data_IF_382945641362
#
_entry.id   IF_382945641362
#
_cell.length_a   1.000
_cell.length_b   1.000
_cell.length_c   1.000
_cell.angle_alpha   90.00
_cell.angle_beta   90.00
_cell.angle_gamma   90.00
#
_symmetry.space_group_name_H-M   'P 1'
#
loop_
_entity.id
_entity.type
_entity.pdbx_description
1 polymer ?
#
# COMPACT_ATOMS: atom_id res chain seq x y z
N UNK A 1 16.81 -22.48 -10.59
CA UNK A 1 16.98 -20.89 -11.41
C UNK A 1 16.52 -20.14 -10.72
N UNK A 2 16.71 -19.21 -9.65
CA UNK A 2 15.70 -18.47 -8.69
C UNK A 2 15.96 -16.97 -8.92
N UNK A 3 14.95 -16.79 -10.28
CA UNK A 3 14.12 -15.11 -11.03
C UNK A 3 13.75 -14.33 -9.68
N UNK A 4 14.86 -13.63 -9.31
CA UNK A 4 14.64 -12.73 -8.28
C UNK A 4 13.83 -11.66 -9.18
N UNK A 5 12.46 -11.61 -9.87
CA UNK A 5 12.26 -10.54 -10.60
C UNK A 5 11.77 -9.39 -9.98
N UNK A 6 12.43 -8.52 -10.68
CA UNK A 6 12.16 -7.16 -10.09
C UNK A 6 10.71 -6.74 -10.38
N UNK A 7 10.45 -6.12 -8.96
CA UNK A 7 8.46 -5.28 -8.84
C UNK A 7 8.33 -4.87 -9.93
N UNK A 8 6.88 -5.42 -10.32
CA UNK A 8 6.38 -4.81 -11.03
C UNK A 8 5.09 -3.72 -10.85
N UNK A 9 4.34 -3.61 -9.77
CA UNK A 9 3.67 -2.78 -9.01
C UNK A 9 4.14 -2.75 -7.61
N UNK A 10 4.19 -1.35 -6.99
CA UNK A 10 4.29 -1.06 -5.59
C UNK A 10 3.31 -0.13 -4.92
N UNK A 11 3.03 -0.89 -3.66
CA UNK A 11 2.16 -0.85 -2.81
C UNK A 11 2.69 0.15 -1.22
N UNK A 12 2.45 1.42 -1.32
CA UNK A 12 2.38 2.26 -0.34
C UNK A 12 1.90 2.16 0.37
N UNK A 13 1.52 1.66 1.92
CA UNK A 13 0.67 2.08 2.94
C UNK A 13 0.60 3.59 3.10
N UNK A 14 -0.91 4.11 3.60
CA UNK A 14 -1.19 5.34 3.99
C UNK A 14 0.07 5.70 5.43
N UNK A 15 -0.35 6.68 5.64
CA UNK A 15 -0.20 7.35 6.73
C UNK A 15 -0.76 8.03 7.66
N UNK A 16 -0.43 7.92 9.38
CA UNK A 16 -1.37 9.19 10.49
C UNK A 16 -1.17 10.79 9.92
N UNK A 17 0.16 11.06 10.24
CA UNK A 17 0.26 12.68 9.59
C UNK A 17 -0.25 12.70 8.14
N UNK A 18 -1.14 13.70 8.20
CA UNK A 18 -1.74 14.33 6.94
C UNK A 18 -1.50 15.87 7.06
N UNK A 19 -1.57 16.35 5.41
CA UNK A 19 -2.27 18.06 5.77
C UNK A 19 -3.13 18.15 5.56
N UNK A 20 -3.66 19.41 6.47
CA UNK A 20 -5.03 19.77 6.40
C UNK A 20 -5.82 20.21 4.85
N UNK A 21 -5.46 19.77 4.16
CA UNK A 21 -6.29 20.72 2.90
C UNK A 21 -6.13 19.07 2.39
N UNK A 22 -7.25 19.25 0.89
CA UNK A 22 -7.02 18.35 -0.24
C UNK A 22 -6.08 18.28 -1.22
N UNK A 23 -4.85 17.44 -1.29
CA UNK A 23 -4.30 17.50 -2.26
C UNK A 23 -3.73 16.17 -2.54
N UNK A 24 -3.20 15.84 -3.56
CA UNK A 24 -2.98 14.22 -4.21
C UNK A 24 -2.59 13.32 -3.27
N UNK A 25 -2.93 12.26 -3.52
CA UNK A 25 -2.90 11.31 -2.38
C UNK A 25 -1.10 10.82 -2.01
N UNK A 26 -0.22 10.93 -3.16
CA UNK A 26 1.40 11.18 -3.09
C UNK A 26 1.90 12.17 -1.90
N UNK A 27 0.84 13.14 -1.28
CA UNK A 27 1.40 14.73 -1.21
C UNK A 27 0.70 14.97 0.63
N UNK A 28 -0.38 13.97 0.33
CA UNK A 28 -1.48 13.89 1.47
C UNK A 28 -0.26 13.78 2.71
N UNK A 29 -0.04 12.65 2.91
CA UNK A 29 0.97 12.22 3.70
C UNK A 29 2.22 12.51 4.42
N UNK A 30 2.86 12.90 5.78
CA UNK A 30 3.67 14.14 5.27
C UNK A 30 4.95 12.96 6.27
N UNK A 31 4.67 11.78 6.85
CA UNK A 31 5.59 11.33 7.65
C UNK A 31 6.47 11.19 7.56
N UNK A 32 8.06 10.83 7.79
CA UNK A 32 9.36 10.58 6.93
C UNK A 32 9.59 9.23 6.54
N UNK A 33 8.53 8.41 7.24
CA UNK A 33 8.23 6.93 6.86
C UNK A 33 8.06 6.93 5.56
N UNK A 34 6.72 7.67 5.25
CA UNK A 34 5.80 7.77 3.89
C UNK A 34 6.47 8.32 2.86
N UNK A 35 6.92 9.32 3.33
CA UNK A 35 8.33 10.17 2.10
C UNK A 35 9.46 8.99 1.79
N UNK A 36 10.33 8.71 2.47
CA UNK A 36 11.01 7.56 1.96
C UNK A 36 10.83 6.41 1.05
N UNK A 37 9.38 6.13 1.25
CA UNK A 37 8.46 5.00 1.10
C UNK A 37 8.03 5.41 -0.86
N UNK A 38 7.84 6.47 -0.78
CA UNK A 38 7.72 6.93 -1.95
C UNK A 38 8.38 7.39 -3.07
N UNK A 39 9.48 8.14 -1.93
CA UNK A 39 10.82 8.47 -3.34
C UNK A 39 11.35 6.75 -3.49
N UNK A 40 11.43 5.84 -3.37
CA UNK A 40 11.66 4.64 -3.49
C UNK A 40 10.78 4.10 -4.65
N UNK A 41 9.55 4.49 -4.30
CA UNK A 41 8.67 4.04 -5.07
C UNK A 41 8.91 4.51 -6.51
N UNK A 42 8.74 6.22 -6.35
CA UNK A 42 8.96 6.68 -7.64
C UNK A 42 10.39 6.50 -8.82
N UNK A 43 11.41 6.38 -7.77
CA UNK A 43 12.70 6.15 -8.27
C UNK A 43 12.86 4.52 -8.89
N UNK A 44 12.00 3.83 -8.69
CA UNK A 44 11.45 2.35 -9.45
C UNK A 44 11.12 2.16 -10.55
N UNK A 45 10.98 3.50 -10.85
CA UNK A 45 10.33 3.33 -12.57
C UNK A 45 8.82 2.80 -13.09
N UNK A 46 8.44 1.81 -11.94
CA UNK A 46 6.92 1.29 -12.23
C UNK A 46 5.62 1.66 -11.49
N UNK A 47 4.67 1.39 -11.83
CA UNK A 47 3.88 1.69 -11.58
C UNK A 47 3.39 1.79 -10.08
N UNK A 48 3.08 2.53 -9.00
CA UNK A 48 2.94 2.64 -7.55
C UNK A 48 1.79 3.54 -7.35
N UNK A 49 0.72 2.72 -6.02
CA UNK A 49 -0.61 3.26 -5.78
C UNK A 49 -0.29 3.35 -3.91
N UNK A 50 -0.96 4.08 -3.48
CA UNK A 50 -1.43 4.18 -1.86
C UNK A 50 -2.49 3.33 -1.62
N UNK A 51 -2.18 2.74 -0.73
CA UNK A 51 -3.02 1.99 -0.04
C UNK A 51 -3.33 2.41 1.43
N UNK A 52 -4.91 2.57 1.29
CA UNK A 52 -5.57 3.36 2.62
C UNK A 52 -6.31 2.39 3.09
N UNK A 53 -6.57 2.28 4.57
CA UNK A 53 -7.70 1.14 5.10
C UNK A 53 -9.01 2.02 5.32
N UNK A 54 -8.99 3.14 4.64
CA UNK A 54 -10.72 4.18 5.00
C UNK A 54 -10.70 3.81 3.27
N UNK A 55 -9.72 3.82 2.05
CA UNK A 55 -10.72 4.43 0.81
C UNK A 55 -10.01 3.01 -0.28
N UNK A 56 -9.20 2.07 0.32
CA UNK A 56 -8.65 1.08 -0.40
C UNK A 56 -7.52 1.45 -1.49
N UNK A 57 -7.23 1.10 -2.43
CA UNK A 57 -6.70 1.37 -3.55
C UNK A 57 -6.76 3.02 -4.31
N UNK A 58 -5.72 4.36 -4.32
CA UNK A 58 -5.57 5.00 -4.23
C UNK A 58 -4.65 5.20 -5.42
N UNK A 59 -4.90 5.98 -6.54
CA UNK A 59 -3.90 6.49 -7.83
C UNK A 59 -3.05 7.93 -6.82
N UNK A 60 -1.77 7.91 -6.99
CA UNK A 60 -0.75 9.10 -6.46
C UNK A 60 -0.65 10.27 -6.93
N UNK A 61 -1.77 10.39 -7.96
CA UNK A 61 -2.25 12.02 -8.49
C UNK A 61 -4.14 12.32 -7.94
N UNK A 62 -4.37 11.24 -7.80
CA UNK A 62 -5.96 11.48 -7.03
C UNK A 62 -6.17 12.29 -5.52
N UNK A 63 -6.36 13.70 -5.65
CA UNK A 63 -7.10 14.24 -4.70
C UNK A 63 -8.12 13.73 -3.84
N UNK A 64 -7.01 13.71 -2.34
CA UNK A 64 -7.85 13.16 -1.46
C UNK A 64 -8.17 14.18 0.02
N UNK A 65 -9.14 14.46 0.56
CA UNK A 65 -9.22 15.39 2.03
C UNK A 65 -8.98 13.98 2.85
N UNK A 66 -8.52 15.07 4.07
CA UNK A 66 -7.54 14.25 5.06
C UNK A 66 -8.70 13.92 6.12
N UNK A 67 -8.13 12.72 6.91
CA UNK A 67 -9.12 11.91 7.48
C UNK A 67 -8.94 10.81 8.54
N UNK A 68 -9.40 10.75 9.40
CA UNK A 68 -9.05 9.79 10.57
C UNK A 68 -9.65 8.67 10.54
N UNK A 69 -8.79 7.64 10.07
CA UNK A 69 -9.41 6.13 10.48
C UNK A 69 -8.34 5.15 10.91
N UNK A 70 -8.60 4.20 11.34
CA UNK A 70 -7.83 3.44 12.64
C UNK A 70 -8.02 1.74 11.78
N UNK A 71 -7.14 1.23 10.95
CA UNK A 71 -7.40 0.08 10.21
C UNK A 71 -6.93 -0.89 10.94
N UNK A 72 -6.11 -0.84 12.40
CA UNK A 72 -5.78 -1.83 13.08
C UNK A 72 -6.80 -2.02 13.89
N UNK A 73 -7.25 -1.23 14.27
CA UNK A 73 -8.91 -1.21 15.02
C UNK A 73 -9.89 -2.05 14.46
N UNK A 74 -10.29 -1.93 13.07
CA UNK A 74 -11.29 -3.08 12.79
C UNK A 74 -11.46 -4.34 12.94
N UNK A 75 -12.65 -4.78 12.23
CA UNK A 75 -12.62 -6.55 12.53
C UNK A 75 -11.76 -7.01 11.70
N UNK A 76 -11.89 -8.69 11.86
CA UNK A 76 -11.17 -9.36 10.77
C UNK A 76 -11.42 -9.60 9.68
N UNK A 77 -13.22 -9.17 10.07
CA UNK A 77 -14.02 -9.60 8.57
C UNK A 77 -13.74 -8.54 7.65
N UNK A 78 -13.69 -7.16 8.59
CA UNK A 78 -13.11 -5.76 7.91
C UNK A 78 -12.25 -5.98 6.96
N UNK A 79 -11.04 -6.52 7.77
CA UNK A 79 -9.79 -6.21 7.02
C UNK A 79 -10.25 -7.76 5.54
N UNK A 80 -10.41 -8.46 5.94
CA UNK A 80 -10.84 -9.66 5.28
C UNK A 80 -11.65 -9.15 3.24
N UNK A 81 -12.46 -8.12 3.81
CA UNK A 81 -13.04 -7.66 2.98
C UNK A 81 -12.36 -6.99 2.16
N UNK A 82 -11.67 -5.75 2.67
CA UNK A 82 -10.80 -4.83 2.22
C UNK A 82 -9.70 -5.51 1.52
N UNK A 83 -9.28 -6.52 1.93
CA UNK A 83 -8.25 -6.88 1.36
C UNK A 83 -8.14 -8.02 0.00
N UNK A 84 -9.66 -7.87 -0.16
CA UNK A 84 -10.66 -8.55 -1.63
C UNK A 84 -10.89 -7.30 -2.29
N UNK A 85 -11.26 -6.30 -1.59
CA UNK A 85 -11.59 -4.90 -2.46
C UNK A 85 -10.49 -4.64 -3.04
N UNK A 86 -9.38 -3.99 -2.54
CA UNK A 86 -8.21 -3.72 -3.04
C UNK A 86 -7.72 -4.81 -4.41
N UNK A 87 -7.40 -5.78 -3.92
CA UNK A 87 -6.64 -6.70 -5.24
C UNK A 87 -7.56 -6.65 -6.11
N UNK A 88 -9.34 -6.77 -6.25
CA UNK A 88 -9.87 -6.87 -7.26
C UNK A 88 -9.99 -4.93 -7.94
N UNK A 89 -9.57 -4.02 -6.93
CA UNK A 89 -9.32 -2.19 -7.87
C UNK A 89 -7.33 -2.60 -8.43
N UNK A 90 -6.80 -3.15 -7.85
CA UNK A 90 -5.68 -3.03 -8.51
C UNK A 90 -5.48 -4.07 -9.88
N UNK A 91 -6.69 -5.06 -9.94
CA UNK A 91 -6.81 -5.92 -11.03
C UNK A 91 -7.09 -4.96 -12.19
N UNK A 92 -8.55 -4.51 -11.96
CA UNK A 92 -8.91 -3.61 -12.73
C UNK A 92 -7.89 -2.37 -13.23
N UNK A 93 -7.47 -1.71 -12.51
CA UNK A 93 -6.47 -0.61 -13.24
C UNK A 93 -4.87 -0.99 -13.31
N UNK A 94 -4.03 -2.32 -13.31
CA UNK A 94 -2.78 -2.45 -13.33
C UNK A 94 -2.96 -3.99 -13.95
N UNK A 95 -4.21 -4.81 -14.47
CA UNK A 95 -4.03 -6.26 -15.19
C UNK A 95 -3.32 -7.28 -14.68
N UNK A 96 -3.47 -7.30 -12.70
CA UNK A 96 -2.60 -8.11 -12.33
C UNK A 96 -2.68 -9.54 -12.57
N UNK A 97 -1.31 -10.53 -12.62
CA UNK A 97 -1.49 -11.96 -13.09
C UNK A 97 -0.27 -12.76 -13.08
N UNK A 98 0.03 -13.67 -13.76
CA UNK A 98 0.76 -14.48 -13.23
C UNK A 98 2.24 -14.17 -13.06
N UNK A 99 2.05 -13.50 -14.13
CA UNK A 99 3.50 -12.45 -14.65
C UNK A 99 3.80 -11.27 -13.44
N UNK A 100 3.20 -10.49 -13.17
CA UNK A 100 3.19 -9.43 -12.00
C UNK A 100 3.80 -9.77 -10.86
N UNK A 101 4.85 -9.29 -10.58
CA UNK A 101 4.97 -8.92 -8.82
C UNK A 101 4.86 -7.90 -8.27
N UNK A 102 3.61 -8.12 -6.80
CA UNK A 102 3.26 -6.87 -6.04
C UNK A 102 3.98 -6.65 -5.23
N UNK A 103 4.95 -5.14 -4.69
CA UNK A 103 5.50 -5.34 -3.40
C UNK A 103 4.84 -4.18 -2.37
N UNK A 104 4.10 -5.06 -0.99
CA UNK A 104 3.93 -4.18 -0.47
C UNK A 104 5.10 -3.40 0.49
N UNK A 105 5.09 -2.35 0.35
CA UNK A 105 5.89 -1.14 1.49
C UNK A 105 4.57 -0.70 2.54
N UNK A 106 3.97 -1.35 3.61
CA UNK A 106 2.82 -1.19 4.15
C UNK A 106 3.12 -1.86 5.46
N UNK A 107 2.57 -1.14 6.48
CA UNK A 107 2.38 -1.75 8.00
C UNK A 107 1.72 -3.65 7.91
N UNK A 108 2.13 -3.91 9.16
CA UNK A 108 1.99 -5.28 8.84
C UNK A 108 0.54 -6.07 8.76
N UNK A 109 -0.44 -4.97 9.21
CA UNK A 109 -1.60 -5.59 8.91
C UNK A 109 -2.33 -5.29 7.80
N UNK A 110 -1.67 -4.42 7.16
CA UNK A 110 -2.09 -3.76 5.32
C UNK A 110 -1.53 -5.06 4.88
N UNK A 111 -0.25 -5.54 5.07
CA UNK A 111 0.27 -6.38 4.27
C UNK A 111 -0.11 -8.03 4.50
N UNK A 112 -0.59 -8.36 5.63
CA UNK A 112 -1.16 -9.47 6.05
C UNK A 112 -2.30 -9.62 5.57
N UNK A 113 -3.70 -8.41 5.01
CA UNK A 113 -4.68 -8.46 4.85
C UNK A 113 -4.66 -8.53 3.29
N UNK A 114 -3.98 -8.13 2.11
CA UNK A 114 -3.21 -8.09 0.77
C UNK A 114 -2.66 -9.46 0.21
N UNK A 115 -1.99 -9.96 1.14
CA UNK A 115 -0.99 -11.31 0.34
C UNK A 115 -2.16 -12.44 -0.14
N UNK A 116 -3.24 -12.81 0.67
CA UNK A 116 -3.67 -13.65 -0.28
C UNK A 116 -4.56 -13.52 -1.05
N UNK A 117 -5.70 -12.01 -1.26
CA UNK A 117 -6.27 -12.27 -2.24
C UNK A 117 -5.52 -11.75 -3.40
N UNK A 118 -4.36 -10.81 -3.23
CA UNK A 118 -3.46 -10.85 -4.54
C UNK A 118 -2.96 -12.16 -4.80
N UNK A 119 -2.49 -12.96 -4.32
CA UNK A 119 -1.95 -14.41 -4.63
C UNK A 119 -3.00 -15.06 -5.45
N UNK A 120 -4.37 -14.86 -5.24
CA UNK A 120 -5.42 -15.45 -5.50
C UNK A 120 -5.27 -14.99 -7.04
N UNK A 121 -4.94 -13.72 -7.35
CA UNK A 121 -5.26 -13.55 -8.65
C UNK A 121 -3.56 -13.68 -9.87
N UNK A 122 -2.64 -14.16 -9.23
CA UNK A 122 -1.53 -15.14 -9.50
C UNK A 122 -0.72 -14.74 -9.61
N UNK A 123 -0.55 -13.21 -9.34
CA UNK A 123 0.65 -12.64 -8.51
C UNK A 123 1.41 -13.18 -7.49
N UNK A 124 2.61 -12.98 -7.65
CA UNK A 124 4.01 -13.08 -6.72
C UNK A 124 4.01 -11.62 -5.85
N UNK A 125 4.34 -12.11 -4.44
CA UNK A 125 3.88 -10.60 -3.64
C UNK A 125 4.92 -11.20 -3.02
N UNK A 126 5.70 -9.65 -2.72
CA UNK A 126 6.96 -9.28 -1.80
C UNK A 126 6.41 -8.23 -1.15
N UNK A 127 7.05 -8.67 0.27
CA UNK A 127 7.16 -7.53 1.41
C UNK A 127 8.61 -7.12 1.63
N UNK A 128 8.53 -5.41 1.67
CA UNK A 128 9.50 -4.81 2.36
C UNK A 128 9.95 -5.30 3.53
N UNK A 129 10.82 -5.94 3.89
CA UNK A 129 11.89 -5.66 5.06
C UNK A 129 11.64 -4.63 5.69
N UNK A 130 10.59 -4.99 6.95
CA UNK A 130 10.84 -3.83 7.70
C UNK A 130 12.11 -3.62 8.44
N UNK A 131 12.25 -2.88 8.11
CA UNK A 131 13.73 -1.79 8.40
C UNK A 131 13.70 -2.09 10.32
N UNK A 132 14.37 -3.08 11.09
CA UNK A 132 14.21 -2.85 12.42
C UNK A 132 14.70 -1.85 13.20
N UNK A 133 14.62 -0.35 12.68
CA UNK A 133 14.34 0.25 13.28
C UNK A 133 12.91 1.44 13.09
N UNK A 134 12.11 1.21 11.82
CA UNK A 134 10.54 1.01 12.02
C UNK A 134 9.49 0.82 12.98
N UNK A 135 9.35 0.52 14.23
CA UNK A 135 8.75 0.22 14.77
C UNK A 135 8.07 1.77 15.35
N UNK A 136 7.36 1.90 14.10
CA UNK A 136 6.19 3.03 14.05
C UNK A 136 5.16 3.14 15.21
N UNK A 137 5.75 3.47 16.64
CA UNK A 137 4.89 4.02 17.26
C UNK A 137 4.91 5.17 16.97
N UNK A 138 3.83 5.57 16.44
CA UNK A 138 3.52 7.28 15.94
C UNK A 138 2.74 7.82 16.98
N UNK A 139 3.73 8.72 17.74
CA UNK A 139 2.82 9.29 19.49
C UNK A 139 1.76 10.24 19.09
N UNK A 140 1.07 9.75 19.69
CA UNK A 140 -0.33 10.33 19.91
C UNK A 140 -0.38 11.90 19.91
#
# INVERSE_FOLDING_TARGET
>A
MATSTAASIILVGDGTAQLSEPVAARDLYVSPLFASRRAQAEESGVPWFVVSGRWGLIDPDEVIAPYSFSFTQQSVNYRRAWGRFVAEQLCLVASVGRDTVVEINAGGAYAAALVNPIQYLGAQVRRATVDANGAGHEPR
#
